data_IF_582851559616
#
_entry.id   IF_582851559616
#
_cell.length_a   1.000
_cell.length_b   1.000
_cell.length_c   1.000
_cell.angle_alpha   90.00
_cell.angle_beta   90.00
_cell.angle_gamma   90.00
#
_symmetry.space_group_name_H-M   'P 1'
#
loop_
_entity.id
_entity.type
_entity.pdbx_description
1 polymer ?
#
# COMPACT_ATOMS: atom_id res chain seq x y z
N UNK A 1 43.73 -6.91 6.02
CA UNK A 1 44.10 -6.13 5.03
C UNK A 1 43.12 -6.39 3.98
N UNK A 2 41.63 -5.71 3.03
CA UNK A 2 41.39 -4.68 3.24
C UNK A 2 40.42 -3.86 3.72
N UNK A 3 40.18 -2.98 3.68
CA UNK A 3 38.70 -1.75 4.60
C UNK A 3 38.87 -1.39 3.14
N UNK A 4 37.41 -1.57 2.37
CA UNK A 4 36.75 -0.93 1.85
C UNK A 4 35.95 -0.10 1.75
N UNK A 5 36.41 1.34 2.25
CA UNK A 5 35.61 2.56 2.33
C UNK A 5 34.79 3.08 1.02
N UNK A 6 33.51 2.84 0.69
CA UNK A 6 33.15 3.86 -0.42
C UNK A 6 32.02 4.65 0.07
N UNK A 7 32.53 6.19 -0.08
CA UNK A 7 31.42 7.17 0.11
C UNK A 7 30.76 7.27 -1.09
N UNK A 8 29.64 7.61 -1.23
CA UNK A 8 28.94 7.88 -2.19
C UNK A 8 28.29 9.29 -1.81
N UNK A 9 28.84 10.36 -2.61
CA UNK A 9 28.14 11.82 -2.31
C UNK A 9 26.65 12.27 -3.09
N UNK A 10 26.02 12.83 -2.21
CA UNK A 10 24.58 13.48 -2.47
C UNK A 10 24.66 14.29 -3.73
N UNK A 11 23.93 13.77 -4.47
CA UNK A 11 22.80 15.01 -5.42
C UNK A 11 21.70 15.38 -4.83
N UNK A 12 21.25 16.35 -4.28
CA UNK A 12 20.40 17.59 -4.06
C UNK A 12 19.65 17.93 -5.42
N UNK A 13 18.63 17.59 -6.07
CA UNK A 13 18.26 18.12 -6.98
C UNK A 13 17.02 18.82 -6.18
N UNK A 14 16.72 20.38 -5.70
CA UNK A 14 15.76 21.17 -5.18
C UNK A 14 14.61 21.47 -6.06
N UNK A 15 13.80 21.50 -6.38
CA UNK A 15 12.79 22.22 -6.99
C UNK A 15 12.02 22.96 -6.84
N UNK A 16 12.04 24.66 -6.47
CA UNK A 16 11.52 25.85 -6.25
C UNK A 16 11.25 26.49 -7.69
N UNK A 17 10.28 27.47 -7.50
CA UNK A 17 9.38 28.83 -7.79
C UNK A 17 8.31 27.88 -9.22
N UNK A 18 6.75 28.98 -9.09
CA UNK A 18 7.18 29.85 -8.59
C UNK A 18 5.58 30.64 -8.52
N UNK A 19 5.49 32.04 -7.91
CA UNK A 19 4.65 32.55 -8.27
C UNK A 19 3.33 32.64 -7.90
N UNK A 20 2.23 33.19 -7.10
CA UNK A 20 1.98 34.93 -6.78
C UNK A 20 0.63 34.94 -7.85
N UNK A 21 -0.56 35.24 -7.62
CA UNK A 21 -1.29 36.04 -7.61
C UNK A 21 -1.86 36.72 -6.47
N UNK A 22 -1.53 38.23 -6.88
CA UNK A 22 -2.00 39.29 -6.05
C UNK A 22 -2.81 39.81 -6.31
N UNK A 23 -4.18 40.59 -5.46
CA UNK A 23 -4.76 41.67 -5.38
C UNK A 23 -6.09 41.53 -6.32
N UNK A 24 -7.14 42.39 -5.93
CA UNK A 24 -7.59 43.66 -5.09
C UNK A 24 -9.05 43.23 -4.82
N UNK A 25 -9.11 44.53 -3.30
CA UNK A 25 -10.88 44.91 -3.16
C UNK A 25 -11.07 45.89 -3.49
N UNK A 26 -12.70 46.65 -3.52
CA UNK A 26 -12.62 47.62 -2.77
C UNK A 26 -13.50 47.78 -1.84
N UNK A 27 -13.00 48.57 -0.68
CA UNK A 27 -14.27 49.33 0.71
C UNK A 27 -15.39 49.59 0.35
N UNK A 28 -16.77 49.72 1.31
CA UNK A 28 -16.65 51.05 2.12
C UNK A 28 -18.45 50.88 2.48
N UNK A 29 -18.47 50.96 4.35
CA UNK A 29 -19.60 51.04 4.41
C UNK A 29 -20.47 52.09 4.10
N UNK A 30 -21.97 52.22 4.32
CA UNK A 30 -22.24 52.82 6.17
C UNK A 30 -23.71 52.93 6.59
N UNK A 31 -23.82 52.70 7.64
CA UNK A 31 -25.14 52.22 8.67
C UNK A 31 -26.47 52.67 8.28
N UNK A 32 -27.51 52.12 8.72
CA UNK A 32 -28.66 52.64 9.61
C UNK A 32 -29.48 51.38 10.26
N UNK A 33 -30.64 52.05 11.12
CA UNK A 33 -31.29 52.05 12.05
C UNK A 33 -32.36 51.08 12.49
N UNK A 34 -31.92 49.92 13.68
CA UNK A 34 -33.49 49.70 14.36
C UNK A 34 -34.71 49.00 14.00
N UNK A 35 -34.83 48.14 15.35
CA UNK A 35 -36.14 46.98 15.38
C UNK A 35 -35.90 46.21 15.69
N UNK A 36 -36.12 46.41 17.18
CA UNK A 36 -36.51 45.25 18.08
C UNK A 36 -37.49 44.45 17.72
N UNK A 37 -37.60 42.74 17.53
CA UNK A 37 -38.08 41.81 18.29
C UNK A 37 -37.79 40.44 18.25
N UNK A 38 -38.44 40.11 19.42
CA UNK A 38 -37.85 38.79 19.81
C UNK A 38 -38.81 38.01 19.30
N UNK A 39 -38.53 36.38 18.91
CA UNK A 39 -39.48 35.04 19.55
C UNK A 39 -38.67 34.44 20.21
N UNK A 40 -39.06 33.77 21.14
CA UNK A 40 -38.76 32.43 22.16
C UNK A 40 -38.73 31.25 21.07
N UNK A 41 -37.98 30.38 21.13
CA UNK A 41 -37.54 28.82 21.20
C UNK A 41 -36.49 28.38 21.44
N UNK A 42 -36.50 28.02 22.40
CA UNK A 42 -35.66 26.74 23.16
C UNK A 42 -36.08 25.40 21.92
N UNK A 43 -35.22 25.61 21.16
CA UNK A 43 -34.73 23.82 20.56
C UNK A 43 -34.27 23.06 21.18
N UNK A 44 -34.39 21.88 21.56
CA UNK A 44 -33.72 20.73 22.34
C UNK A 44 -32.66 20.43 21.88
N UNK A 45 -31.45 20.88 22.37
CA UNK A 45 -29.92 20.53 22.10
C UNK A 45 -29.58 18.98 21.63
N UNK A 46 -30.20 19.02 20.35
CA UNK A 46 -29.20 17.24 19.23
C UNK A 46 -28.04 17.15 20.26
N UNK A 47 -27.50 16.09 20.94
CA UNK A 47 -26.11 16.05 20.62
C UNK A 47 -25.45 15.71 19.61
N UNK A 48 -24.26 16.98 19.33
CA UNK A 48 -23.44 16.78 17.46
C UNK A 48 -22.76 15.56 17.97
N UNK A 49 -22.77 14.28 16.96
CA UNK A 49 -22.23 13.62 16.83
C UNK A 49 -20.61 13.59 16.96
N UNK A 50 -19.69 13.12 18.10
CA UNK A 50 -18.66 13.68 18.26
C UNK A 50 -17.69 12.82 17.24
N UNK A 51 -17.26 13.19 16.39
CA UNK A 51 -16.48 12.51 15.39
C UNK A 51 -15.57 11.31 16.25
N UNK A 52 -15.47 10.33 16.19
CA UNK A 52 -14.59 9.41 16.38
C UNK A 52 -13.91 8.80 15.61
N UNK A 53 -12.78 9.81 16.15
CA UNK A 53 -11.42 9.66 15.98
C UNK A 53 -10.50 8.16 16.08
N UNK A 54 -11.31 7.17 15.17
CA UNK A 54 -10.70 5.66 15.13
C UNK A 54 -10.00 5.67 14.15
N UNK A 55 -8.98 5.67 13.93
CA UNK A 55 -8.05 5.61 12.76
C UNK A 55 -8.71 4.71 12.20
N UNK A 56 -9.15 4.65 10.62
CA UNK A 56 -9.78 3.53 9.99
C UNK A 56 -8.75 2.29 10.11
N UNK A 57 -9.06 1.72 10.20
CA UNK A 57 -8.16 0.08 9.91
C UNK A 57 -7.41 -0.15 8.40
N UNK A 58 -5.96 0.06 8.89
CA UNK A 58 -5.37 0.10 7.34
C UNK A 58 -5.81 -1.31 6.34
N UNK A 59 -5.26 -1.07 5.61
CA UNK A 59 -5.46 -2.36 4.24
C UNK A 59 -4.96 -3.43 4.89
N UNK A 60 -5.35 -4.92 5.50
CA UNK A 60 -4.65 -5.97 5.43
C UNK A 60 -3.95 -6.71 4.65
N UNK A 61 -2.63 -7.37 5.09
CA UNK A 61 -2.19 -8.19 4.33
C UNK A 61 -2.90 -9.11 3.38
N UNK A 62 -4.19 -9.70 4.20
CA UNK A 62 -5.05 -11.03 3.24
C UNK A 62 -6.21 -10.18 2.02
N UNK A 63 -6.50 -8.42 2.57
CA UNK A 63 -6.85 -7.47 1.85
C UNK A 63 -6.29 -7.70 0.52
N UNK A 64 -4.70 -7.08 0.86
CA UNK A 64 -3.97 -7.03 -0.35
C UNK A 64 -3.35 -7.84 -0.98
N UNK A 65 -3.28 -9.14 -0.52
CA UNK A 65 -3.03 -10.79 -1.18
C UNK A 65 -4.23 -11.30 -2.05
N UNK A 66 -5.76 -10.71 -2.04
CA UNK A 66 -6.94 -10.95 -2.33
C UNK A 66 -7.05 -10.10 -3.72
N UNK A 67 -6.58 -8.73 -3.76
CA UNK A 67 -7.28 -7.67 -4.56
C UNK A 67 -5.85 -7.66 -5.60
N UNK A 68 -4.72 -8.30 -4.97
CA UNK A 68 -3.31 -9.11 -6.11
C UNK A 68 -3.82 -10.61 -6.70
N UNK A 69 -4.38 -11.14 -6.32
CA UNK A 69 -4.51 -12.43 -6.55
C UNK A 69 -5.96 -12.32 -7.65
N UNK A 70 -6.85 -11.85 -7.43
CA UNK A 70 -8.00 -11.60 -8.32
C UNK A 70 -7.40 -10.88 -9.81
N UNK A 71 -6.37 -9.78 -9.53
CA UNK A 71 -5.91 -8.93 -10.61
C UNK A 71 -4.96 -9.75 -11.57
N UNK A 72 -4.13 -10.78 -11.18
CA UNK A 72 -2.83 -11.54 -11.52
C UNK A 72 -3.22 -13.09 -12.61
N UNK A 73 -4.46 -13.96 -11.41
CA UNK A 73 -4.52 -15.27 -11.56
C UNK A 73 -6.01 -15.25 -12.61
N UNK A 74 -6.83 -14.39 -12.65
CA UNK A 74 -8.09 -14.33 -13.26
C UNK A 74 -9.23 -14.93 -13.11
N UNK A 75 -10.10 -15.21 -13.77
CA UNK A 75 -10.96 -16.14 -13.46
C UNK A 75 -11.87 -16.46 -12.03
N UNK A 76 -11.99 -17.80 -11.60
CA UNK A 76 -12.42 -18.35 -10.32
C UNK A 76 -11.47 -18.52 -8.91
N UNK A 77 -10.05 -17.65 -9.24
CA UNK A 77 -8.93 -17.77 -8.31
C UNK A 77 -9.68 -16.61 -7.32
N UNK A 78 -9.29 -17.39 -5.97
CA UNK A 78 -9.42 -16.64 -4.74
C UNK A 78 -8.33 -17.12 -4.29
N UNK A 79 -7.99 -16.16 -3.05
CA UNK A 79 -6.65 -16.16 -2.03
C UNK A 79 -7.50 -16.66 -0.90
N UNK A 80 -6.85 -17.68 0.02
CA UNK A 80 -7.41 -18.65 0.67
C UNK A 80 -6.63 -18.67 2.26
N UNK A 81 -5.67 -17.64 2.04
CA UNK A 81 -4.75 -17.48 3.50
C UNK A 81 -3.04 -17.94 3.11
N UNK A 82 -2.55 -18.60 4.12
CA UNK A 82 -1.17 -18.83 4.57
C UNK A 82 -1.14 -20.40 4.04
N UNK A 83 -0.21 -21.18 3.23
CA UNK A 83 -0.34 -22.19 2.40
C UNK A 83 -0.26 -23.13 3.49
N UNK A 84 0.54 -23.13 4.65
CA UNK A 84 0.33 -24.05 5.85
C UNK A 84 -0.59 -24.47 6.41
N UNK A 85 -1.66 -23.35 6.26
CA UNK A 85 -3.34 -24.22 7.12
C UNK A 85 -4.12 -24.26 6.21
N UNK A 86 -3.83 -23.91 4.65
CA UNK A 86 -4.96 -23.85 3.95
C UNK A 86 -5.42 -25.20 3.08
N UNK A 87 -6.67 -25.34 3.08
CA UNK A 87 -6.89 -26.86 2.03
C UNK A 87 -6.75 -26.81 0.47
N UNK A 88 -6.48 -27.45 -0.31
CA UNK A 88 -6.69 -27.87 -1.55
C UNK A 88 -7.96 -27.57 -2.15
N UNK A 89 -7.91 -26.39 -3.21
CA UNK A 89 -9.26 -26.34 -4.28
C UNK A 89 -9.42 -26.00 -5.44
N UNK A 90 -10.46 -26.05 -5.90
CA UNK A 90 -9.98 -25.67 -7.59
C UNK A 90 -10.35 -23.69 -7.24
N UNK A 91 -9.18 -23.26 -8.21
CA UNK A 91 -8.90 -21.55 -7.68
C UNK A 91 -8.13 -21.45 -6.25
N UNK A 92 -8.29 -22.68 -5.55
CA UNK A 92 -7.44 -21.66 -4.32
C UNK A 92 -5.98 -21.11 -4.61
N UNK A 93 -6.06 -20.34 -4.04
CA UNK A 93 -4.54 -19.22 -4.05
C UNK A 93 -4.23 -19.34 -2.44
N UNK A 94 -2.67 -19.48 -1.96
CA UNK A 94 -2.29 -19.31 -0.60
C UNK A 94 -0.60 -18.24 -0.93
N UNK A 95 -0.72 -17.75 0.02
CA UNK A 95 0.92 -17.39 0.64
C UNK A 95 1.71 -18.03 1.30
N UNK A 96 2.76 -18.07 1.19
CA UNK A 96 3.69 -18.56 2.37
C UNK A 96 4.93 -17.47 2.70
N UNK A 97 5.19 -16.57 3.70
CA UNK A 97 6.42 -15.84 3.89
C UNK A 97 7.67 -17.21 3.68
N UNK A 98 8.48 -16.19 2.68
CA UNK A 98 9.94 -16.80 2.68
C UNK A 98 10.88 -16.01 3.18
N UNK A 99 11.22 -14.28 3.04
CA UNK A 99 12.07 -13.77 3.15
C UNK A 99 11.42 -12.41 4.07
N UNK A 100 12.59 -11.68 4.98
CA UNK A 100 12.38 -10.09 5.30
C UNK A 100 13.47 -9.60 4.69
N UNK A 101 13.36 -8.66 3.64
CA UNK A 101 14.13 -8.06 2.52
C UNK A 101 13.65 -6.51 2.95
N UNK A 102 14.76 -5.26 2.99
CA UNK A 102 14.84 -3.89 3.54
C UNK A 102 13.03 -3.60 3.87
N UNK A 103 12.67 -4.19 4.81
CA UNK A 103 11.63 -3.68 5.95
C UNK A 103 10.18 -3.56 5.01
N UNK A 104 10.65 -4.89 4.11
CA UNK A 104 9.40 -5.64 3.49
C UNK A 104 9.26 -7.00 3.64
N UNK A 105 8.36 -7.55 3.26
CA UNK A 105 8.40 -9.59 3.35
C UNK A 105 8.26 -10.27 1.88
N UNK A 106 9.04 -10.77 1.33
CA UNK A 106 8.53 -11.68 0.43
C UNK A 106 7.72 -12.88 0.91
N UNK A 107 6.74 -13.25 -0.20
CA UNK A 107 5.80 -14.50 -0.21
C UNK A 107 5.98 -15.16 -1.32
N UNK A 108 6.23 -16.37 -1.40
CA UNK A 108 5.75 -17.38 -2.43
C UNK A 108 4.50 -17.59 -2.14
N UNK A 109 4.14 -17.53 -4.00
CA UNK A 109 2.35 -17.68 -3.99
C UNK A 109 2.10 -18.88 -4.77
N UNK A 110 1.22 -19.66 -4.57
CA UNK A 110 0.84 -20.78 -5.81
C UNK A 110 -0.49 -21.71 -4.81
N UNK A 111 -0.75 -22.29 -5.74
CA UNK A 111 -1.88 -23.50 -4.80
C UNK A 111 -1.30 -24.07 -4.30
N UNK A 112 -2.55 -24.67 -3.20
CA UNK A 112 -1.97 -25.22 -1.88
C UNK A 112 -1.83 -26.63 -1.98
N UNK A 113 -0.40 -26.63 -1.03
CA UNK A 113 0.41 -27.95 -1.15
C UNK A 113 1.07 -28.39 -2.73
N UNK A 114 1.35 -26.96 -3.18
CA UNK A 114 1.80 -27.37 -4.51
C UNK A 114 2.95 -26.47 -4.62
N UNK A 115 3.84 -26.26 -5.25
CA UNK A 115 5.16 -25.62 -5.51
C UNK A 115 4.92 -24.23 -5.72
N UNK A 116 5.55 -23.20 -5.71
CA UNK A 116 5.51 -22.44 -6.12
C UNK A 116 5.38 -21.31 -6.93
N UNK A 117 4.04 -20.73 -7.53
CA UNK A 117 4.07 -20.35 -9.01
C UNK A 117 4.62 -19.04 -9.53
N UNK A 118 5.13 -17.84 -7.87
CA UNK A 118 4.80 -16.55 -8.36
C UNK A 118 5.78 -16.06 -6.93
N UNK A 119 6.34 -14.95 -6.75
CA UNK A 119 6.94 -14.53 -5.48
C UNK A 119 6.26 -13.00 -5.27
N UNK A 120 5.57 -12.38 -4.16
CA UNK A 120 5.32 -11.36 -4.10
C UNK A 120 6.39 -10.03 -3.01
N UNK A 121 6.35 -8.75 -3.25
CA UNK A 121 7.09 -8.91 -2.12
C UNK A 121 5.90 -7.27 -1.99
N UNK A 122 5.57 -7.44 -0.38
CA UNK A 122 4.85 -6.81 0.25
C UNK A 122 5.12 -6.01 1.62
N UNK A 123 5.37 -5.09 1.34
CA UNK A 123 5.48 -3.93 2.46
C UNK A 123 4.43 -3.00 2.99
N UNK A 124 4.26 -3.27 4.77
CA UNK A 124 3.42 -2.34 5.79
C UNK A 124 3.63 -0.40 5.44
N UNK A 125 2.89 -0.30 4.91
CA UNK A 125 2.79 1.11 5.62
C UNK A 125 1.53 2.16 6.28
N UNK A 126 1.90 3.53 6.23
CA UNK A 126 0.71 3.93 7.23
C UNK A 126 -0.57 3.94 6.55
N UNK A 127 -0.40 3.47 5.33
CA UNK A 127 -2.30 2.99 4.73
C UNK A 127 -2.57 1.61 5.05
N UNK A 128 -1.70 0.67 5.89
CA UNK A 128 -1.44 -0.94 5.85
C UNK A 128 -0.57 -1.34 4.65
N UNK A 129 -1.02 -3.00 4.64
CA UNK A 129 -0.43 -3.59 4.09
C UNK A 129 -0.51 -3.34 2.31
N UNK A 130 0.27 -3.18 1.09
CA UNK A 130 0.51 -3.30 -0.09
C UNK A 130 1.64 -4.29 -0.78
N UNK A 131 1.29 -4.94 -2.19
CA UNK A 131 2.02 -5.19 -3.05
C UNK A 131 2.95 -4.87 -3.95
N UNK A 132 4.48 -4.39 -3.19
CA UNK A 132 5.27 -3.36 -4.22
C UNK A 132 6.07 -4.06 -5.49
N UNK A 133 5.86 -5.77 -5.86
CA UNK A 133 6.55 -5.69 -6.45
C UNK A 133 6.28 -7.51 -6.91
N UNK A 134 6.51 -7.74 -7.70
CA UNK A 134 5.82 -9.32 -8.24
C UNK A 134 7.38 -9.84 -9.22
N UNK A 135 7.59 -11.27 -8.96
CA UNK A 135 8.26 -12.23 -9.82
C UNK A 135 7.62 -13.23 -9.51
N UNK A 136 7.50 -13.78 -11.45
CA UNK A 136 7.43 -15.41 -12.07
C UNK A 136 8.13 -15.95 -12.04
N UNK A 137 8.87 -16.64 -11.57
CA UNK A 137 10.10 -17.24 -12.24
C UNK A 137 9.32 -18.52 -13.83
N UNK A 138 9.97 -17.91 -14.34
CA UNK A 138 10.05 -19.36 -16.09
C UNK A 138 10.35 -20.57 -15.34
N UNK A 139 9.28 -21.22 -15.91
CA UNK A 139 10.03 -22.54 -15.98
C UNK A 139 11.53 -23.01 -16.37
N UNK A 140 11.84 -22.10 -17.24
CA UNK A 140 12.84 -21.58 -17.74
C UNK A 140 14.38 -21.26 -16.67
N UNK A 141 13.50 -20.76 -15.47
CA UNK A 141 14.40 -20.63 -14.46
C UNK A 141 15.96 -21.54 -13.59
N UNK A 142 15.17 -22.71 -14.27
CA UNK A 142 16.52 -23.60 -14.10
C UNK A 142 16.88 -23.96 -15.46
N UNK A 143 17.38 -22.53 -16.15
CA UNK A 143 18.06 -23.05 -17.87
C UNK A 143 18.27 -20.84 -17.55
N UNK A 144 19.05 -20.72 -18.76
CA UNK A 144 19.71 -18.90 -18.58
C UNK A 144 18.29 -17.69 -18.39
N UNK A 145 17.88 -17.18 -17.34
CA UNK A 145 17.04 -16.21 -16.97
C UNK A 145 17.06 -15.50 -18.38
N UNK A 146 16.01 -15.19 -18.38
CA UNK A 146 15.15 -14.43 -19.97
C UNK A 146 14.66 -13.18 -19.16
N UNK A 147 14.65 -12.62 -18.08
CA UNK A 147 14.20 -11.44 -17.70
C UNK A 147 15.25 -11.03 -16.29
N UNK A 148 15.11 -9.86 -16.16
CA UNK A 148 15.78 -8.91 -14.68
C UNK A 148 15.56 -9.73 -13.89
N UNK A 149 15.90 -10.50 -12.81
CA UNK A 149 15.32 -11.04 -11.71
C UNK A 149 15.68 -9.65 -10.90
N UNK A 150 14.75 -9.33 -9.65
CA UNK A 150 14.88 -8.43 -9.05
C UNK A 150 15.37 -8.36 -8.04
N UNK A 151 15.99 -7.29 -7.62
CA UNK A 151 17.24 -7.37 -6.46
C UNK A 151 17.07 -8.12 -5.60
N UNK A 152 15.33 -7.79 -4.67
CA UNK A 152 14.87 -8.63 -3.59
C UNK A 152 15.07 -9.81 -3.55
N UNK A 153 14.87 -10.88 -4.89
CA UNK A 153 14.66 -11.77 -5.40
C UNK A 153 15.78 -12.33 -5.12
N UNK A 154 17.07 -11.72 -4.83
CA UNK A 154 18.49 -12.54 -4.99
C UNK A 154 18.48 -13.15 -3.24
N UNK A 155 17.86 -11.87 -2.52
CA UNK A 155 17.58 -12.33 -0.90
C UNK A 155 17.02 -13.66 -0.87
N UNK A 156 16.65 -14.58 -1.61
CA UNK A 156 16.00 -15.90 -1.37
C UNK A 156 17.39 -16.96 -2.10
N UNK A 157 18.46 -16.66 -2.36
CA UNK A 157 19.66 -17.48 -2.65
C UNK A 157 19.09 -18.39 -3.55
N UNK A 158 18.13 -17.79 -4.57
CA UNK A 158 17.51 -18.91 -5.66
C UNK A 158 17.65 -17.78 -6.71
N UNK A 159 19.46 -18.10 -7.56
CA UNK A 159 19.61 -17.62 -8.66
C UNK A 159 19.88 -18.93 -9.47
#
# INVERSE_FOLDING_TARGET
MQRITRIVAVLLVSGVLGACGTEQPPASSPAGPGGSATPSGSAPSTPTPTPSLSPSPGTTFDQAMTAWVRATYRGDHRYVGDCRDAEPGRGAVCAKREADVDGGVVHGVGAPRSEIDAYVYAREGAAGWRIVDEFTPSSEMYGPAVEPTPAWFAALGRD
#
